data_IF_634440076949
#
_entry.id   IF_634440076949
#
_cell.length_a   1.000
_cell.length_b   1.000
_cell.length_c   1.000
_cell.angle_alpha   90.00
_cell.angle_beta   90.00
_cell.angle_gamma   90.00
#
_symmetry.space_group_name_H-M   'P 1'
#
loop_
_entity.id
_entity.type
_entity.pdbx_description
1 polymer ?
#
# COMPACT_ATOMS: atom_id res chain seq x y z
N UNK A 1 56.40 -31.01 -25.46
CA UNK A 1 56.43 -30.07 -26.78
C UNK A 1 55.23 -30.23 -27.22
N UNK A 2 54.40 -29.25 -26.90
CA UNK A 2 54.44 -28.15 -27.86
C UNK A 2 53.24 -28.31 -29.50
N UNK A 3 51.88 -27.48 -29.20
CA UNK A 3 50.85 -27.28 -29.55
C UNK A 3 50.50 -27.84 -30.95
N UNK A 4 49.18 -27.82 -31.31
CA UNK A 4 47.89 -26.94 -31.04
C UNK A 4 46.71 -27.05 -31.87
N UNK A 5 45.57 -27.68 -31.44
CA UNK A 5 44.36 -27.52 -32.15
C UNK A 5 43.39 -26.47 -31.78
N UNK A 6 42.79 -25.72 -32.52
CA UNK A 6 42.01 -24.53 -32.23
C UNK A 6 40.40 -24.91 -32.50
N UNK A 7 39.23 -25.14 -31.43
CA UNK A 7 38.02 -25.11 -31.55
C UNK A 7 37.11 -23.62 -31.32
N UNK A 8 37.19 -23.31 -32.58
CA UNK A 8 36.08 -21.92 -32.09
C UNK A 8 34.98 -21.98 -31.42
N UNK A 9 34.59 -21.35 -30.21
CA UNK A 9 32.98 -21.37 -29.71
C UNK A 9 32.29 -19.91 -29.93
N UNK A 10 31.59 -19.96 -30.60
CA UNK A 10 30.48 -18.35 -31.21
C UNK A 10 29.64 -18.14 -29.92
N UNK A 11 29.86 -17.19 -29.48
CA UNK A 11 29.13 -15.96 -28.84
C UNK A 11 27.86 -16.31 -28.43
N UNK A 12 27.82 -16.51 -27.28
CA UNK A 12 26.32 -16.10 -26.86
C UNK A 12 26.32 -14.27 -25.45
N UNK A 13 26.42 -13.05 -25.86
CA UNK A 13 26.31 -12.58 -24.90
C UNK A 13 25.12 -12.01 -24.24
N UNK A 14 24.67 -11.83 -23.61
CA UNK A 14 23.11 -11.78 -23.18
C UNK A 14 23.07 -10.10 -23.42
N UNK A 15 21.88 -10.23 -23.91
CA UNK A 15 21.02 -9.16 -24.34
C UNK A 15 20.66 -8.22 -22.96
N UNK A 16 21.45 -7.16 -23.08
CA UNK A 16 21.34 -6.23 -22.15
C UNK A 16 20.09 -5.65 -22.63
N UNK A 17 18.77 -5.44 -21.80
CA UNK A 17 17.73 -4.67 -22.00
C UNK A 17 17.88 -3.22 -22.02
N UNK A 18 18.37 -2.60 -22.88
CA UNK A 18 17.79 -1.01 -22.45
C UNK A 18 16.42 -0.56 -21.99
N UNK A 19 16.82 -0.14 -20.65
CA UNK A 19 16.06 0.26 -19.51
C UNK A 19 16.22 1.76 -20.50
N UNK A 20 14.81 2.46 -20.80
CA UNK A 20 14.24 3.68 -21.16
C UNK A 20 15.10 4.65 -19.22
N UNK A 21 16.05 5.59 -19.78
CA UNK A 21 16.11 5.89 -18.78
C UNK A 21 15.70 7.18 -18.70
N UNK A 22 14.82 7.50 -18.24
CA UNK A 22 14.06 9.50 -18.63
C UNK A 22 12.77 8.96 -17.64
N UNK A 23 12.61 10.02 -16.56
CA UNK A 23 12.81 11.46 -16.04
C UNK A 23 12.98 11.27 -14.66
N UNK A 24 13.92 12.43 -14.04
CA UNK A 24 13.74 13.05 -12.77
C UNK A 24 12.59 14.10 -13.11
N UNK A 25 11.50 13.61 -13.26
CA UNK A 25 10.31 14.92 -12.88
C UNK A 25 10.01 15.50 -11.23
N UNK A 26 10.62 16.14 -10.65
CA UNK A 26 10.32 16.48 -9.37
C UNK A 26 8.69 17.31 -10.21
N UNK A 27 7.74 16.47 -9.94
CA UNK A 27 6.02 17.39 -9.70
C UNK A 27 6.36 17.50 -8.40
N UNK A 28 6.82 18.34 -8.10
CA UNK A 28 6.14 18.99 -7.40
C UNK A 28 4.94 20.34 -8.11
N UNK A 29 3.62 19.87 -8.36
CA UNK A 29 2.45 20.84 -9.00
C UNK A 29 2.56 22.48 -7.69
N UNK A 30 3.40 22.54 -7.83
CA UNK A 30 3.18 24.01 -7.15
C UNK A 30 3.70 24.91 -8.37
N UNK A 31 3.11 26.34 -7.91
CA UNK A 31 2.52 27.58 -9.15
C UNK A 31 3.96 27.98 -10.20
N UNK A 32 3.53 27.61 -11.47
CA UNK A 32 4.33 27.86 -12.54
C UNK A 32 4.34 27.31 -13.50
N UNK A 33 2.98 27.06 -13.58
CA UNK A 33 1.72 26.73 -15.43
C UNK A 33 1.15 27.60 -15.75
N UNK A 34 1.76 27.95 -16.86
CA UNK A 34 1.23 28.89 -17.58
C UNK A 34 -0.56 28.71 -17.96
N UNK A 35 -1.15 29.61 -17.20
CA UNK A 35 -2.32 30.00 -17.37
C UNK A 35 -3.41 29.39 -18.80
N UNK A 36 -3.97 28.52 -18.54
CA UNK A 36 -5.01 28.09 -19.58
C UNK A 36 -6.39 27.69 -18.46
N UNK A 37 -7.21 28.43 -18.60
CA UNK A 37 -8.61 28.38 -17.72
C UNK A 37 -9.51 27.08 -18.56
N UNK A 38 -9.25 25.79 -17.97
CA UNK A 38 -9.93 24.95 -17.62
C UNK A 38 -9.36 23.59 -17.41
N UNK A 39 -9.03 23.10 -16.58
CA UNK A 39 -8.66 21.92 -16.21
C UNK A 39 -7.87 21.44 -14.91
N UNK A 40 -8.35 20.61 -13.82
CA UNK A 40 -7.71 19.89 -12.64
C UNK A 40 -6.19 19.37 -13.18
N UNK A 41 -4.75 20.13 -12.33
CA UNK A 41 -3.74 19.49 -12.77
C UNK A 41 -3.84 17.93 -12.90
N UNK A 42 -3.63 17.29 -13.84
CA UNK A 42 -3.73 15.90 -14.06
C UNK A 42 -2.46 15.26 -14.20
N UNK A 43 -2.40 14.03 -13.74
CA UNK A 43 -1.06 12.88 -13.84
C UNK A 43 -1.52 11.67 -14.07
N UNK A 44 -1.06 10.95 -15.63
CA UNK A 44 -1.52 9.80 -15.57
C UNK A 44 -0.16 8.90 -15.39
N UNK A 45 -0.22 7.99 -15.38
CA UNK A 45 0.81 6.48 -15.45
C UNK A 45 0.49 5.55 -16.17
N UNK A 46 0.19 5.47 -17.56
CA UNK A 46 -0.30 5.11 -18.98
C UNK A 46 0.90 3.08 -18.81
N UNK A 47 1.92 3.97 -17.97
CA UNK A 47 2.98 2.87 -18.81
C UNK A 47 3.86 2.10 -17.37
N UNK A 48 4.62 0.89 -16.94
CA UNK A 48 5.48 0.83 -16.46
C UNK A 48 6.58 1.97 -15.61
N UNK A 49 7.02 2.50 -15.19
CA UNK A 49 7.41 4.27 -14.07
C UNK A 49 7.85 3.70 -13.14
N UNK A 50 9.46 4.12 -12.77
CA UNK A 50 10.42 4.06 -11.83
C UNK A 50 10.40 5.08 -11.51
N UNK A 51 10.38 5.53 -9.93
CA UNK A 51 10.34 7.03 -9.09
C UNK A 51 11.54 6.74 -8.57
N UNK A 52 12.58 7.80 -9.04
CA UNK A 52 13.50 8.33 -8.27
C UNK A 52 13.52 9.32 -7.13
N UNK A 53 12.24 9.92 -7.00
CA UNK A 53 11.87 11.07 -6.13
C UNK A 53 10.58 10.52 -5.55
N UNK A 54 9.80 11.32 -4.34
CA UNK A 54 8.73 11.09 -4.08
C UNK A 54 7.86 12.05 -4.68
N UNK A 55 6.49 11.43 -4.88
CA UNK A 55 5.12 11.96 -5.45
C UNK A 55 4.63 12.87 -4.70
N UNK A 56 3.90 14.09 -4.76
CA UNK A 56 2.82 14.84 -4.20
C UNK A 56 1.72 15.00 -5.18
N UNK A 57 0.45 14.50 -4.60
CA UNK A 57 -0.43 14.46 -5.53
C UNK A 57 -1.43 16.06 -4.29
N UNK A 58 -1.07 17.19 -4.77
CA UNK A 58 -2.07 17.97 -3.89
C UNK A 58 -3.52 18.06 -3.65
N UNK A 59 -4.47 18.80 -2.88
CA UNK A 59 -6.02 19.05 -2.49
C UNK A 59 -6.61 19.06 -4.19
N UNK A 60 -6.25 19.53 -5.18
CA UNK A 60 -6.57 19.89 -6.40
C UNK A 60 -5.97 19.02 -7.48
N UNK A 61 -5.25 18.37 -7.44
CA UNK A 61 -4.63 17.13 -8.16
C UNK A 61 -5.06 16.11 -8.55
N UNK A 62 -5.20 15.50 -9.35
CA UNK A 62 -5.78 14.13 -9.80
C UNK A 62 -4.34 13.49 -10.49
N UNK A 63 -4.46 12.03 -10.13
CA UNK A 63 -3.35 11.05 -10.31
C UNK A 63 -4.66 9.33 -10.69
N UNK A 64 -4.15 9.21 -11.67
CA UNK A 64 -4.79 8.04 -12.56
C UNK A 64 -3.80 7.23 -12.80
N UNK A 65 -3.65 5.98 -12.49
CA UNK A 65 -2.83 4.66 -12.85
C UNK A 65 -3.29 3.75 -13.69
N UNK A 66 -3.33 3.27 -15.09
CA UNK A 66 -3.95 2.62 -15.64
C UNK A 66 -3.92 1.37 -15.49
N UNK A 67 -4.84 0.15 -15.00
CA UNK A 67 -4.56 -1.26 -15.36
C UNK A 67 -3.32 -1.50 -16.03
N UNK A 68 -2.36 -2.75 -15.11
CA UNK A 68 -1.03 -3.82 -15.38
C UNK A 68 0.01 -2.61 -14.95
N UNK A 69 -0.20 -1.66 -14.95
CA UNK A 69 1.25 -0.78 -14.99
C UNK A 69 1.98 -1.16 -13.36
N UNK A 70 3.45 -1.15 -13.73
CA UNK A 70 4.46 -1.04 -12.70
C UNK A 70 4.63 0.12 -12.18
N UNK A 71 4.74 0.20 -10.90
CA UNK A 71 5.51 1.48 -10.51
C UNK A 71 6.33 1.21 -9.35
N UNK A 72 7.83 1.43 -9.86
CA UNK A 72 8.84 0.73 -8.93
C UNK A 72 9.58 2.39 -8.23
N UNK A 73 9.80 2.16 -7.16
CA UNK A 73 10.57 3.17 -5.86
C UNK A 73 12.11 2.60 -6.21
N UNK A 74 12.52 3.70 -6.46
CA UNK A 74 14.49 4.09 -5.83
C UNK A 74 14.49 4.83 -5.09
N UNK A 75 15.13 4.32 -4.04
CA UNK A 75 15.42 4.67 -2.71
C UNK A 75 14.31 4.72 -1.65
N UNK A 76 14.35 5.31 -0.32
CA UNK A 76 13.24 5.24 0.25
C UNK A 76 12.27 6.71 0.21
N UNK A 77 11.47 6.57 -1.54
CA UNK A 77 10.21 7.56 -1.43
C UNK A 77 9.15 7.33 -0.83
N UNK A 78 8.33 8.21 -1.12
CA UNK A 78 7.33 8.32 -0.75
C UNK A 78 5.92 8.62 -2.10
N UNK A 79 4.70 8.19 -1.49
CA UNK A 79 3.64 8.85 -2.34
C UNK A 79 2.75 9.73 -1.28
N UNK A 80 2.64 10.94 -1.68
CA UNK A 80 1.92 11.96 -0.71
C UNK A 80 0.57 12.34 -1.45
N UNK A 81 -0.91 12.03 -0.72
CA UNK A 81 -2.03 11.77 -1.51
C UNK A 81 -2.88 12.98 -0.31
N UNK A 82 -3.08 14.29 -1.23
CA UNK A 82 -3.92 15.12 -0.36
C UNK A 82 -5.14 15.29 -1.35
N UNK A 83 -4.80 14.95 -2.88
CA UNK A 83 -6.30 15.26 -3.72
C UNK A 83 -6.59 14.24 -4.29
N UNK A 84 -6.98 13.44 -5.27
CA UNK A 84 -7.16 12.46 -6.10
C UNK A 84 -6.56 11.22 -6.09
N UNK A 85 -6.66 10.58 -6.17
CA UNK A 85 -5.69 9.56 -6.82
C UNK A 85 -6.31 7.92 -7.05
N UNK A 86 -6.49 7.63 -8.10
CA UNK A 86 -7.27 6.89 -8.49
C UNK A 86 -6.24 5.08 -9.23
N UNK A 87 -5.67 4.01 -8.77
CA UNK A 87 -5.48 3.36 -8.97
C UNK A 87 -6.62 1.96 -9.39
N UNK A 88 -7.03 1.80 -10.56
CA UNK A 88 -8.05 0.48 -10.70
C UNK A 88 -7.36 -0.16 -12.05
N UNK A 89 -7.44 -1.32 -10.93
CA UNK A 89 -6.34 -1.88 -12.16
C UNK A 89 -7.86 -3.44 -12.44
N UNK A 90 -7.30 -4.65 -12.41
CA UNK A 90 -7.93 -5.30 -12.80
C UNK A 90 -7.34 -7.11 -12.56
N UNK A 91 -8.37 -8.22 -12.11
CA UNK A 91 -7.62 -9.68 -11.63
C UNK A 91 -6.64 -9.79 -12.87
N UNK A 92 -6.82 -10.06 -14.02
CA UNK A 92 -5.60 -10.05 -14.92
C UNK A 92 -4.87 -8.87 -15.29
N UNK A 93 -4.59 -7.49 -14.54
CA UNK A 93 -3.83 -6.52 -15.23
C UNK A 93 -3.86 -5.70 -13.56
N UNK A 94 -3.52 -6.47 -12.84
CA UNK A 94 -3.25 -6.31 -11.35
C UNK A 94 -2.00 -4.30 -11.40
N UNK A 95 -2.40 -3.78 -10.75
CA UNK A 95 -1.59 -2.20 -10.46
C UNK A 95 -0.67 -2.64 -9.40
N UNK A 96 0.59 -2.69 -9.70
CA UNK A 96 1.62 -2.66 -8.68
C UNK A 96 2.30 -1.95 -7.75
N UNK A 97 2.38 -1.58 -7.17
CA UNK A 97 3.67 -0.74 -5.79
C UNK A 97 4.73 -1.34 -5.58
N UNK A 98 6.41 -1.46 -5.70
CA UNK A 98 7.04 -2.04 -5.23
C UNK A 98 8.06 -1.34 -5.20
N UNK A 99 9.16 -2.08 -4.99
CA UNK A 99 10.80 -1.37 -4.98
C UNK A 99 11.67 -1.60 -6.43
N UNK A 100 12.22 -1.05 -6.94
CA UNK A 100 13.13 -1.76 -7.97
C UNK A 100 14.16 -2.12 -7.14
N UNK A 101 14.12 -3.44 -8.06
CA UNK A 101 14.79 -4.55 -8.12
C UNK A 101 14.66 -6.03 -6.85
N UNK A 102 13.74 -5.28 -6.21
CA UNK A 102 12.84 -6.31 -5.07
C UNK A 102 12.65 -7.98 -5.70
N UNK A 103 12.83 -8.38 -5.21
CA UNK A 103 12.50 -10.10 -5.67
C UNK A 103 10.57 -10.00 -5.40
N UNK A 104 10.09 -10.30 -6.08
CA UNK A 104 8.52 -10.30 -6.11
C UNK A 104 8.01 -11.59 -4.50
N UNK A 105 7.70 -11.20 -3.92
CA UNK A 105 7.33 -11.86 -2.56
C UNK A 105 7.94 -12.06 -1.23
N UNK A 106 8.98 -11.08 -1.48
CA UNK A 106 10.15 -11.16 -0.77
C UNK A 106 9.90 -10.24 0.45
N UNK A 107 10.11 -10.94 1.88
CA UNK A 107 10.31 -10.23 3.25
C UNK A 107 11.07 -9.50 4.05
N UNK A 108 12.36 -8.94 2.61
CA UNK A 108 13.26 -8.58 3.15
C UNK A 108 12.72 -7.03 3.31
N UNK A 109 13.53 -6.09 4.21
CA UNK A 109 13.62 -4.58 5.00
C UNK A 109 12.56 -4.21 4.32
N UNK A 110 11.62 -3.54 4.15
CA UNK A 110 11.13 -2.23 3.75
C UNK A 110 11.83 -1.69 2.78
N UNK A 111 12.01 -0.81 1.45
CA UNK A 111 12.34 -0.45 0.86
C UNK A 111 12.32 0.92 0.24
N UNK A 112 11.05 0.86 0.36
CA UNK A 112 10.15 2.41 0.04
C UNK A 112 9.22 2.98 1.42
N UNK A 113 8.94 4.28 1.76
CA UNK A 113 7.84 4.62 2.38
C UNK A 113 6.72 4.32 2.98
N UNK A 114 6.04 3.94 1.06
CA UNK A 114 5.01 3.33 1.29
C UNK A 114 4.16 4.83 0.75
N UNK A 115 2.44 4.94 1.07
CA UNK A 115 1.28 5.70 0.80
C UNK A 115 1.39 6.44 1.71
N UNK A 116 1.35 8.02 1.74
CA UNK A 116 0.70 9.03 2.98
C UNK A 116 -0.79 9.24 2.57
N UNK A 117 -1.70 8.76 2.80
CA UNK A 117 -3.05 9.58 2.70
C UNK A 117 -3.67 10.67 3.84
N UNK A 118 -3.46 11.45 3.39
CA UNK A 118 -3.82 12.75 4.39
C UNK A 118 -5.07 13.16 4.54
N UNK A 119 -5.72 13.79 5.33
CA UNK A 119 -6.74 14.90 5.02
C UNK A 119 -8.02 14.04 4.56
N UNK A 120 -9.01 15.17 4.97
CA UNK A 120 -10.67 15.06 4.91
C UNK A 120 -11.29 15.05 3.46
N UNK A 121 -10.52 15.90 2.82
CA UNK A 121 -10.14 16.08 1.08
C UNK A 121 -9.36 14.80 0.73
N UNK A 122 -8.89 14.01 1.32
CA UNK A 122 -7.92 12.84 0.04
C UNK A 122 -9.09 12.12 -0.52
N UNK A 123 -9.09 11.48 -1.26
CA UNK A 123 -9.65 10.74 -1.86
C UNK A 123 -8.57 9.69 -3.03
N UNK A 124 -8.38 8.68 -2.02
CA UNK A 124 -7.92 7.59 -3.22
C UNK A 124 -8.76 6.22 -2.99
N UNK A 125 -8.24 5.94 -4.44
CA UNK A 125 -9.07 4.36 -4.60
C UNK A 125 -8.30 3.47 -5.18
N UNK A 126 -8.37 2.02 -4.67
CA UNK A 126 -7.20 1.17 -5.13
C UNK A 126 -8.23 -0.02 -5.30
N UNK A 127 -8.01 -0.24 -6.70
CA UNK A 127 -8.79 -1.92 -7.14
C UNK A 127 -7.76 -2.13 -7.58
N UNK A 128 -7.73 -4.02 -7.33
CA UNK A 128 -6.74 -5.22 -7.81
C UNK A 128 -5.34 -4.45 -7.64
N UNK A 129 -4.81 -3.92 -6.77
CA UNK A 129 -3.68 -3.35 -6.53
C UNK A 129 -2.70 -4.25 -5.46
N UNK A 130 -1.54 -3.87 -5.85
CA UNK A 130 -0.49 -4.41 -5.01
C UNK A 130 0.52 -4.02 -4.49
N UNK A 131 0.91 -3.60 -3.15
CA UNK A 131 1.34 -3.05 -2.21
C UNK A 131 2.45 -4.01 -2.17
N UNK A 132 4.07 -4.02 -2.23
CA UNK A 132 4.80 -4.77 -1.46
C UNK A 132 6.02 -3.96 -1.07
N UNK A 133 6.58 -3.96 -0.21
CA UNK A 133 7.99 -3.79 0.43
C UNK A 133 7.75 -2.45 0.80
N UNK A 134 6.69 -1.77 1.25
CA UNK A 134 6.64 -0.94 2.47
C UNK A 134 6.57 -0.36 3.03
N UNK A 135 7.30 0.34 3.90
CA UNK A 135 7.53 0.35 5.03
C UNK A 135 6.09 0.62 5.98
N UNK A 136 4.78 1.68 5.37
CA UNK A 136 3.70 2.02 6.09
C UNK A 136 3.04 2.76 5.04
N UNK A 137 1.66 2.12 4.50
CA UNK A 137 1.01 2.91 3.63
C UNK A 137 0.17 3.69 4.99
N UNK A 138 0.50 4.84 5.17
CA UNK A 138 -0.42 5.33 6.34
C UNK A 138 -1.50 5.81 5.75
N UNK A 139 -3.14 5.92 6.51
CA UNK A 139 -4.02 6.49 6.10
C UNK A 139 -4.57 7.70 7.57
N UNK A 140 -4.03 8.84 7.55
CA UNK A 140 -4.34 9.98 8.57
C UNK A 140 -5.75 10.59 7.82
N UNK A 141 -6.93 10.61 8.67
CA UNK A 141 -8.11 11.61 8.76
C UNK A 141 -8.46 11.78 7.60
N UNK A 142 -8.41 10.60 6.81
CA UNK A 142 -8.87 10.38 5.20
C UNK A 142 -9.63 9.02 5.01
N UNK A 143 -10.26 8.72 4.13
CA UNK A 143 -11.40 7.53 3.50
C UNK A 143 -11.08 7.07 2.72
N UNK A 144 -9.88 6.53 2.27
CA UNK A 144 -9.54 5.56 0.89
C UNK A 144 -10.56 4.88 0.95
N UNK A 145 -10.74 3.95 -0.31
CA UNK A 145 -11.32 2.64 -0.53
C UNK A 145 -10.23 1.89 -1.04
N UNK A 146 -9.66 0.73 -0.67
CA UNK A 146 -8.91 -0.92 -1.10
C UNK A 146 -9.75 -2.08 -1.15
N UNK A 147 -9.51 -2.33 -2.09
CA UNK A 147 -11.04 -3.31 -2.51
C UNK A 147 -10.20 -4.35 -3.89
N UNK A 148 -10.22 -5.51 -3.53
CA UNK A 148 -9.73 -6.81 -4.00
C UNK A 148 -8.08 -6.48 -4.36
N UNK A 149 -7.78 -5.76 -3.41
CA UNK A 149 -6.09 -5.66 -2.82
C UNK A 149 -5.30 -6.65 -2.40
N UNK A 150 -3.50 -6.32 -2.68
CA UNK A 150 -2.73 -7.24 -2.20
C UNK A 150 -1.86 -6.22 -1.23
N UNK A 151 -1.62 -6.99 0.13
CA UNK A 151 -0.35 -6.00 1.01
C UNK A 151 0.58 -7.10 0.89
N UNK A 152 1.78 -7.44 0.82
CA UNK A 152 2.62 -8.18 0.99
C UNK A 152 3.81 -7.78 1.37
N UNK A 153 4.88 -8.54 2.17
CA UNK A 153 6.16 -8.36 2.37
C UNK A 153 6.47 -6.49 2.99
N UNK A 154 5.43 -5.86 3.19
CA UNK A 154 5.17 -4.44 4.10
C UNK A 154 5.66 -4.57 5.56
N UNK A 155 6.18 -4.07 6.25
CA UNK A 155 6.24 -3.52 7.77
C UNK A 155 4.99 -3.18 8.38
N UNK A 156 4.07 -2.26 7.94
CA UNK A 156 3.17 -1.83 7.75
C UNK A 156 1.91 -2.32 6.84
N UNK A 157 1.27 -2.86 6.24
CA UNK A 157 0.54 -3.15 5.56
C UNK A 157 -0.10 -2.03 5.41
N UNK A 158 -1.29 -1.92 6.52
CA UNK A 158 -2.06 -0.48 6.30
C UNK A 158 -1.92 0.30 7.86
N UNK A 159 -1.96 1.18 8.18
CA UNK A 159 -1.58 2.01 9.29
C UNK A 159 -2.76 2.97 9.28
N UNK A 160 -4.01 2.73 9.74
CA UNK A 160 -5.25 4.03 9.93
C UNK A 160 -5.44 4.57 11.21
N UNK A 161 -4.85 5.89 11.00
CA UNK A 161 -4.85 7.12 12.30
C UNK A 161 -5.47 7.92 12.00
N UNK A 162 -5.86 8.31 13.39
CA UNK A 162 -6.54 9.90 13.61
C UNK A 162 -7.72 10.36 13.08
N UNK A 163 -9.03 9.13 13.13
CA UNK A 163 -10.04 9.73 12.93
C UNK A 163 -10.50 8.63 11.36
N UNK A 164 -9.22 8.28 10.84
CA UNK A 164 -9.49 8.08 9.22
C UNK A 164 -10.58 6.99 9.66
N UNK A 165 -11.16 6.79 8.35
CA UNK A 165 -12.00 5.60 8.09
C UNK A 165 -12.11 4.86 6.75
N UNK A 166 -10.87 4.17 6.78
CA UNK A 166 -10.48 3.29 5.26
C UNK A 166 -11.70 2.01 5.00
N UNK A 167 -12.49 1.75 3.58
CA UNK A 167 -12.84 0.72 3.61
C UNK A 167 -11.85 -0.12 2.96
N UNK A 168 -12.08 -1.34 3.36
CA UNK A 168 -11.09 -2.70 3.09
C UNK A 168 -11.82 -3.96 2.67
N UNK A 169 -12.13 -4.18 1.83
CA UNK A 169 -12.60 -5.19 1.09
C UNK A 169 -12.08 -6.11 0.35
N UNK A 170 -12.25 -6.86 0.81
CA UNK A 170 -11.66 -8.65 -0.09
C UNK A 170 -10.09 -8.34 -0.41
N UNK A 171 -9.34 -7.88 0.46
CA UNK A 171 -8.50 -7.65 0.29
C UNK A 171 -7.54 -8.69 0.89
N UNK A 172 -6.60 -9.73 0.12
CA UNK A 172 -5.18 -10.05 1.34
C UNK A 172 -4.26 -9.48 1.32
N UNK A 173 -3.87 -9.95 2.65
CA UNK A 173 -2.98 -8.94 4.05
C UNK A 173 -1.97 -10.10 4.27
N UNK A 174 -0.98 -10.14 3.64
CA UNK A 174 -0.16 -11.41 3.84
C UNK A 174 1.15 -11.06 4.05
N UNK A 175 2.24 -11.68 5.25
CA UNK A 175 3.62 -11.94 5.05
C UNK A 175 4.03 -10.20 5.82
N UNK A 176 3.35 -9.70 5.97
CA UNK A 176 4.10 -8.48 7.01
C UNK A 176 4.17 -8.09 8.16
N UNK A 177 4.69 -7.56 9.02
CA UNK A 177 5.29 -7.37 10.14
C UNK A 177 3.95 -7.59 10.79
N UNK A 178 2.89 -5.98 10.47
CA UNK A 178 1.60 -5.57 10.66
C UNK A 178 0.90 -5.52 9.38
N UNK A 179 -0.20 -6.53 9.93
CA UNK A 179 -1.20 -6.45 8.62
C UNK A 179 -2.38 -4.80 8.45
N UNK A 180 -3.23 -5.00 9.73
CA UNK A 180 -3.68 -3.61 9.59
C UNK A 180 -4.13 -3.39 11.10
N UNK A 181 -3.72 -2.03 11.29
CA UNK A 181 -3.08 -1.19 12.45
C UNK A 181 -3.82 -0.41 12.30
N UNK A 182 -5.15 -0.35 13.27
CA UNK A 182 -6.06 0.92 13.82
C UNK A 182 -5.51 1.89 15.23
N UNK A 183 -5.49 2.95 14.90
CA UNK A 183 -4.89 3.67 15.80
C UNK A 183 -5.97 5.24 16.00
N UNK A 184 -6.72 4.88 17.28
CA UNK A 184 -7.60 6.06 17.43
C UNK A 184 -8.67 6.78 16.14
N UNK A 185 -8.61 5.65 15.00
CA UNK A 185 -9.63 5.25 13.86
C UNK A 185 -10.36 4.23 13.64
N UNK A 186 -11.51 4.34 12.46
CA UNK A 186 -12.56 3.44 12.50
C UNK A 186 -12.49 2.52 11.17
N UNK A 187 -11.77 2.11 10.74
CA UNK A 187 -11.39 1.18 9.24
C UNK A 187 -12.46 0.25 9.32
N UNK A 188 -13.14 0.13 8.01
CA UNK A 188 -14.42 -0.97 7.72
C UNK A 188 -13.39 -2.25 7.39
N UNK A 189 -13.50 -3.32 7.82
CA UNK A 189 -13.08 -4.22 7.65
C UNK A 189 -13.38 -5.55 7.10
N UNK A 190 -14.48 -5.55 5.69
CA UNK A 190 -15.12 -7.21 5.22
C UNK A 190 -14.41 -7.53 4.09
N UNK A 191 -14.62 -9.02 4.59
CA UNK A 191 -14.31 -10.27 3.63
C UNK A 191 -12.66 -10.28 3.19
N UNK A 192 -12.01 -10.22 4.12
CA UNK A 192 -10.74 -9.92 3.69
C UNK A 192 -9.89 -11.50 4.04
N UNK A 193 -9.05 -11.53 3.52
CA UNK A 193 -7.32 -12.51 4.58
C UNK A 193 -6.51 -12.14 4.46
N UNK A 194 -6.16 -12.21 6.04
CA UNK A 194 -4.94 -11.37 6.68
C UNK A 194 -4.60 -12.88 7.43
N UNK A 195 -3.14 -13.19 6.60
CA UNK A 195 -2.73 -14.58 6.95
C UNK A 195 -1.08 -14.38 7.15
N UNK A 196 -0.48 -15.09 7.74
CA UNK A 196 0.96 -15.14 8.16
C UNK A 196 1.93 -13.50 7.98
N UNK A 197 0.76 -13.03 9.24
CA UNK A 197 1.72 -11.78 9.46
C UNK A 197 2.20 -11.99 10.64
N UNK A 198 2.86 -10.96 11.29
CA UNK A 198 3.73 -11.21 12.57
C UNK A 198 2.20 -10.87 13.58
N UNK A 199 1.95 -9.58 13.56
CA UNK A 199 0.33 -9.33 13.75
C UNK A 199 -0.26 -9.00 12.77
N UNK A 200 -1.81 -9.57 12.84
CA UNK A 200 -2.84 -9.56 11.77
C UNK A 200 -3.42 -8.29 11.77
N UNK A 201 -3.97 -8.19 13.15
CA UNK A 201 -5.16 -6.74 13.25
C UNK A 201 -4.53 -6.38 14.68
N UNK A 202 -3.79 -4.57 14.67
CA UNK A 202 -3.74 -4.30 15.94
C UNK A 202 -4.12 -2.91 15.98
N UNK A 203 -4.91 -3.02 17.19
CA UNK A 203 -6.52 -1.69 17.94
C UNK A 203 -5.61 -1.22 18.86
N UNK A 204 -5.39 0.08 18.77
CA UNK A 204 -4.54 0.88 19.53
C UNK A 204 -5.27 2.24 19.92
N UNK A 205 -6.02 2.72 21.17
CA UNK A 205 -6.46 3.81 21.56
C UNK A 205 -7.65 3.54 21.41
N UNK A 206 -8.73 3.99 21.58
CA UNK A 206 -10.07 4.60 20.91
C UNK A 206 -10.50 3.88 19.64
N UNK A 207 -9.43 2.94 19.15
CA UNK A 207 -10.08 2.64 18.16
C UNK A 207 -11.24 2.37 17.53
N UNK A 208 -12.38 1.77 16.84
CA UNK A 208 -13.38 1.38 16.47
C UNK A 208 -13.28 0.77 15.15
N UNK A 209 -12.73 -0.84 15.20
CA UNK A 209 -12.59 -1.23 13.51
C UNK A 209 -14.01 -1.92 13.72
N UNK A 210 -14.72 -1.99 12.92
CA UNK A 210 -16.08 -2.43 11.89
C UNK A 210 -15.26 -3.61 11.30
N UNK A 211 -15.55 -4.65 11.86
CA UNK A 211 -15.15 -6.17 10.76
C UNK A 211 -16.21 -7.28 10.90
N UNK A 212 -16.59 -7.89 9.68
CA UNK A 212 -17.10 -8.83 9.37
C UNK A 212 -16.41 -9.59 7.99
N UNK A 213 -17.28 -10.80 8.02
CA UNK A 213 -16.43 -12.21 7.48
C UNK A 213 -14.65 -12.00 6.79
N UNK A 214 -14.18 -11.66 7.62
CA UNK A 214 -12.56 -11.75 7.19
C UNK A 214 -12.17 -12.91 7.98
N UNK A 215 -10.76 -13.59 7.42
CA UNK A 215 -10.50 -15.17 7.85
C UNK A 215 -9.00 -14.49 8.22
N UNK A 216 -9.15 -13.99 9.53
CA UNK A 216 -7.52 -14.05 10.19
C UNK A 216 -7.37 -15.26 11.09
N UNK A 217 -6.09 -15.89 10.37
CA UNK A 217 -5.22 -16.90 10.85
C UNK A 217 -3.79 -17.36 10.59
N UNK A 218 -2.96 -18.06 11.05
CA UNK A 218 -1.67 -17.97 10.71
C UNK A 218 -0.75 -17.24 10.87
N UNK A 219 -1.32 -15.82 11.51
CA UNK A 219 -0.37 -15.01 12.30
C UNK A 219 -0.14 -15.39 13.23
N UNK A 220 1.41 -14.64 13.61
CA UNK A 220 2.10 -14.70 15.41
C UNK A 220 1.23 -14.34 16.27
N UNK A 221 0.57 -13.27 16.25
CA UNK A 221 -0.49 -12.66 16.69
C UNK A 221 -1.51 -12.47 16.02
N UNK A 222 -2.95 -12.76 15.78
CA UNK A 222 -4.29 -12.73 15.16
C UNK A 222 -4.80 -11.21 15.28
N UNK A 223 -5.12 -11.34 16.60
CA UNK A 223 -5.29 -9.27 17.50
C UNK A 223 -4.71 -9.36 18.08
N UNK A 224 -4.19 -8.04 18.36
CA UNK A 224 -3.40 -7.41 19.66
C UNK A 224 -4.15 -5.78 20.10
N UNK A 225 -4.79 -5.81 20.93
CA UNK A 225 -5.53 -4.95 21.62
C UNK A 225 -4.50 -4.00 22.59
N UNK A 226 -4.34 -2.60 22.28
CA UNK A 226 -3.81 -2.04 23.94
C UNK A 226 -4.91 -1.66 24.59
N UNK A 227 -5.05 -2.14 25.95
CA UNK A 227 -5.83 -1.73 26.70
C UNK A 227 -4.86 0.08 27.19
N UNK A 228 -5.87 1.01 26.42
CA UNK A 228 -5.05 2.18 26.94
C UNK A 228 -5.77 2.74 28.10
N UNK A 229 -4.70 2.93 29.11
CA UNK A 229 -5.22 3.44 30.13
C UNK A 229 -5.48 2.25 30.92
N UNK A 230 -5.24 2.50 32.57
CA UNK A 230 -5.36 0.99 33.12
C UNK A 230 -6.30 0.46 33.74
N UNK A 231 -6.78 -0.61 34.32
CA UNK A 231 -7.98 -1.51 35.12
C UNK A 231 -8.73 -0.06 34.98
N UNK A 232 -9.44 -0.04 34.48
CA UNK A 232 -11.05 0.88 34.59
C UNK A 232 -11.91 -0.26 34.28
N UNK A 233 -12.91 -0.37 35.62
CA UNK A 233 -13.71 -2.25 35.49
C UNK A 233 -14.56 -1.45 34.87
N UNK A 234 -15.09 -0.49 34.12
CA UNK A 234 -16.80 0.33 33.80
C UNK A 234 -16.64 0.55 32.25
N UNK A 235 -15.54 0.02 31.24
CA UNK A 235 -15.48 0.31 30.02
C UNK A 235 -16.12 -1.35 29.49
N UNK A 236 -17.23 -1.64 29.11
CA UNK A 236 -17.66 -2.91 27.80
C UNK A 236 -16.34 -2.49 26.91
N UNK A 237 -15.23 -3.73 27.46
CA UNK A 237 -14.32 -4.26 26.29
C UNK A 237 -14.32 -4.23 24.92
N UNK A 238 -13.67 -3.56 24.03
CA UNK A 238 -13.95 -4.40 22.52
C UNK A 238 -13.37 -5.87 22.44
N UNK A 239 -12.85 -6.36 23.27
CA UNK A 239 -13.60 -7.77 23.78
C UNK A 239 -14.67 -8.17 23.52
N UNK A 240 -15.36 -7.69 24.75
CA UNK A 240 -16.56 -7.66 24.95
C UNK A 240 -17.49 -7.64 24.13
N UNK A 241 -17.36 -6.61 23.64
CA UNK A 241 -18.52 -6.06 21.92
C UNK A 241 -18.15 -7.24 20.93
N UNK A 242 -16.75 -7.46 20.72
CA UNK A 242 -16.87 -8.41 19.53
C UNK A 242 -17.40 -9.72 19.77
N UNK A 243 -17.14 -10.06 20.91
CA UNK A 243 -18.45 -11.65 21.52
C UNK A 243 -19.31 -11.59 21.50
N UNK A 244 -20.11 -10.61 21.93
CA UNK A 244 -21.42 -10.36 22.18
C UNK A 244 -21.60 -10.14 20.40
N UNK A 245 -20.87 -9.16 19.48
CA UNK A 245 -21.63 -9.66 18.10
C UNK A 245 -21.64 -11.20 17.32
N UNK A 246 -20.32 -11.97 17.64
CA UNK A 246 -20.37 -13.21 17.45
C UNK A 246 -21.32 -13.57 17.99
N UNK A 247 -22.07 -13.67 19.08
CA UNK A 247 -23.40 -14.54 19.79
C UNK A 247 -24.51 -13.97 18.46
N UNK A 248 -24.80 -12.81 17.77
CA UNK A 248 -25.89 -12.84 17.04
C UNK A 248 -26.04 -13.12 15.40
N UNK A 249 -25.16 -14.11 15.23
CA UNK A 249 -25.13 -14.79 14.03
C UNK A 249 -24.64 -16.77 14.52
#
# INVERSE_FOLDING_TARGET
MMWSDVHARTRCRPRRRLRALVAAIPVVLCAGATASRAGMPSLVFERDTTLNASLAILEDGVCTVKPGVKIEFVGYQRVLVRGVFIAEGTREKPIEFTCANRARGSTDKACWQGFEIVGSKANAIFRHCRFEGAYRNLVWKAKPIFDSCEFVGNHYALYCTNKSQAHITDCSIYRNRYGIVADFASPFVLDNTITENIVGVCLQLSSRLVAGRNIISGNKTNIRSEESFGDNEDALSAKYLWDLMRQLY
#
